data_IF_018268802755
#
_entry.id   IF_018268802755
#
_cell.length_a   1.000
_cell.length_b   1.000
_cell.length_c   1.000
_cell.angle_alpha   90.00
_cell.angle_beta   90.00
_cell.angle_gamma   90.00
#
_symmetry.space_group_name_H-M   'P 1'
#
loop_
_entity.id
_entity.type
_entity.pdbx_description
1 polymer ?
#
# COMPACT_ATOMS: atom_id res chain seq x y z
N UNK A 1 7.98 5.70 -28.74
CA UNK A 1 7.09 5.18 -27.34
C UNK A 1 6.92 3.67 -27.23
N UNK A 2 6.54 3.33 -28.16
CA UNK A 2 6.28 1.10 -28.69
C UNK A 2 7.68 0.95 -27.99
N UNK A 3 8.89 1.06 -28.77
CA UNK A 3 10.10 0.63 -28.76
C UNK A 3 10.88 0.71 -27.41
N UNK A 4 10.72 1.67 -26.48
CA UNK A 4 11.12 1.59 -25.50
C UNK A 4 10.70 0.51 -24.67
N UNK A 5 9.31 -0.09 -24.89
CA UNK A 5 9.66 -1.60 -23.98
C UNK A 5 9.94 -2.58 -24.68
N UNK A 6 10.13 -2.97 -25.74
CA UNK A 6 10.94 -3.92 -26.37
C UNK A 6 12.04 -4.21 -26.00
N UNK A 7 13.04 -2.99 -25.67
CA UNK A 7 14.58 -3.41 -25.61
C UNK A 7 14.68 -3.83 -24.47
N UNK A 8 14.18 -4.00 -22.97
CA UNK A 8 14.01 -4.22 -21.39
C UNK A 8 14.26 -5.85 -21.39
N UNK A 9 13.67 -6.83 -22.28
CA UNK A 9 13.52 -8.02 -22.07
C UNK A 9 14.89 -8.89 -21.95
N UNK A 10 16.15 -8.13 -22.35
CA UNK A 10 17.39 -9.10 -21.98
C UNK A 10 17.91 -8.44 -20.70
N UNK A 11 17.61 -7.98 -19.52
CA UNK A 11 18.20 -7.87 -18.20
C UNK A 11 16.79 -7.71 -17.31
N UNK A 12 16.30 -8.47 -17.08
CA UNK A 12 14.83 -8.50 -16.34
C UNK A 12 14.76 -8.71 -14.66
N UNK A 13 16.07 -8.42 -14.02
CA UNK A 13 16.17 -8.64 -12.48
C UNK A 13 17.81 -8.02 -12.90
N UNK A 14 17.74 -6.93 -12.37
CA UNK A 14 19.22 -6.47 -11.83
C UNK A 14 19.53 -5.84 -10.86
N UNK A 15 19.93 -6.92 -9.74
CA UNK A 15 19.91 -6.35 -8.50
C UNK A 15 21.00 -5.55 -8.05
N UNK A 16 20.84 -4.07 -8.40
CA UNK A 16 21.58 -3.09 -8.03
C UNK A 16 21.56 -2.30 -6.71
N UNK A 17 22.93 -1.52 -6.41
CA UNK A 17 22.06 -0.82 -5.16
C UNK A 17 20.83 -0.09 -5.15
N UNK A 18 20.79 0.62 -6.10
CA UNK A 18 19.14 1.23 -6.18
C UNK A 18 18.11 0.66 -6.26
N UNK A 19 17.91 -0.53 -6.74
CA UNK A 19 17.13 -1.75 -6.57
C UNK A 19 17.29 -2.11 -5.20
N UNK A 20 18.01 -2.52 -4.24
CA UNK A 20 18.32 -2.79 -2.73
C UNK A 20 17.58 -1.64 -2.07
N UNK A 21 18.05 -0.61 -2.16
CA UNK A 21 17.30 0.55 -1.23
C UNK A 21 16.24 1.12 -1.93
N UNK A 22 15.41 1.03 -2.89
CA UNK A 22 14.11 0.89 -3.31
C UNK A 22 13.36 -0.01 -2.77
N UNK A 23 13.57 -1.08 -2.56
CA UNK A 23 13.15 -2.47 -1.89
C UNK A 23 13.23 -1.99 -0.70
N UNK A 24 13.73 -1.40 0.11
CA UNK A 24 14.31 -1.10 1.89
C UNK A 24 13.46 -0.22 1.90
N UNK A 25 12.96 0.76 0.90
CA UNK A 25 12.25 1.89 1.13
C UNK A 25 10.52 1.81 1.07
N UNK A 26 10.09 0.98 0.34
CA UNK A 26 9.03 0.79 0.31
C UNK A 26 8.50 -0.59 1.19
N UNK A 27 9.43 -1.12 1.83
CA UNK A 27 9.35 -1.88 3.09
C UNK A 27 9.21 -1.41 4.91
N UNK A 28 9.85 0.02 4.54
CA UNK A 28 9.86 0.90 5.41
C UNK A 28 8.69 1.83 5.55
N UNK A 29 7.48 1.58 4.56
CA UNK A 29 6.58 2.39 4.73
C UNK A 29 5.51 1.37 4.70
N UNK A 30 5.80 0.19 4.38
CA UNK A 30 4.39 -1.01 4.67
C UNK A 30 4.78 -1.40 5.85
N UNK A 31 5.51 -2.26 6.92
CA UNK A 31 5.42 -2.23 7.86
C UNK A 31 4.39 -1.47 8.59
N UNK A 32 4.84 -0.12 9.07
CA UNK A 32 3.93 0.71 10.11
C UNK A 32 2.08 0.31 9.68
N UNK A 33 2.48 0.49 8.31
CA UNK A 33 1.21 0.65 7.98
C UNK A 33 0.22 -0.77 7.80
N UNK A 34 1.48 -2.40 7.45
CA UNK A 34 0.60 -3.61 7.81
C UNK A 34 0.43 -3.56 9.33
N UNK A 35 1.20 -2.96 10.42
CA UNK A 35 1.38 -3.09 11.59
C UNK A 35 -0.14 -2.79 12.64
N UNK A 36 -0.33 -1.12 12.02
CA UNK A 36 -1.71 -0.58 12.20
C UNK A 36 -2.68 -1.30 11.29
N UNK A 37 -2.77 -2.13 10.57
CA UNK A 37 -3.85 -2.60 9.83
C UNK A 37 -3.99 -3.95 11.05
N UNK A 38 -3.21 -4.43 11.43
CA UNK A 38 -3.23 -5.63 12.41
C UNK A 38 -3.88 -5.50 13.67
N UNK A 39 -3.40 -4.30 13.80
CA UNK A 39 -3.92 -3.57 15.08
C UNK A 39 -5.24 -3.49 14.98
N UNK A 40 -5.93 -2.50 13.99
CA UNK A 40 -7.30 -2.04 14.05
C UNK A 40 -7.92 -3.73 13.66
N UNK A 41 -7.74 -4.15 12.64
CA UNK A 41 -8.57 -5.16 12.39
C UNK A 41 -8.99 -6.91 12.64
N UNK A 42 -8.00 -7.03 13.59
CA UNK A 42 -7.26 -8.29 14.30
C UNK A 42 -7.08 -9.66 13.50
N UNK A 43 -6.59 -9.44 12.14
CA UNK A 43 -6.27 -10.22 11.17
C UNK A 43 -5.09 -11.06 11.90
N UNK A 44 -4.90 -12.00 11.55
CA UNK A 44 -3.50 -13.16 12.38
C UNK A 44 -2.42 -12.33 11.01
N UNK A 45 -1.75 -11.40 12.14
CA UNK A 45 -0.43 -11.17 11.41
C UNK A 45 0.78 -12.16 10.28
N UNK A 46 0.64 -13.48 11.27
CA UNK A 46 1.20 -14.35 10.08
C UNK A 46 1.01 -15.12 8.77
N UNK A 47 -0.28 -14.86 8.46
CA UNK A 47 -0.94 -14.97 7.54
C UNK A 47 -0.86 -13.73 5.98
N UNK A 48 -1.48 -12.14 7.07
CA UNK A 48 -1.00 -11.35 6.39
C UNK A 48 0.79 -10.57 5.85
N UNK A 49 1.63 -11.64 6.80
CA UNK A 49 3.05 -11.47 6.34
C UNK A 49 3.22 -11.98 5.68
N UNK A 50 2.58 -13.46 5.37
CA UNK A 50 2.89 -14.54 4.43
C UNK A 50 2.39 -14.12 3.36
N UNK A 51 0.98 -14.00 3.15
CA UNK A 51 0.55 -13.43 1.67
C UNK A 51 1.39 -11.80 0.95
N UNK A 52 1.50 -11.67 2.25
CA UNK A 52 2.49 -9.98 1.91
C UNK A 52 3.42 -10.60 0.89
N UNK A 53 4.29 -10.95 1.76
CA UNK A 53 5.95 -11.64 1.16
C UNK A 53 5.94 -12.30 -0.15
N UNK A 54 4.95 -12.82 -0.09
CA UNK A 54 4.47 -14.10 -1.26
C UNK A 54 4.04 -13.55 -2.58
N UNK A 55 3.55 -12.22 -2.47
CA UNK A 55 2.90 -11.44 -2.99
C UNK A 55 4.02 -10.40 -3.81
N UNK A 56 4.81 -10.13 -3.02
CA UNK A 56 6.24 -9.52 -3.46
C UNK A 56 6.97 -10.22 -4.19
N UNK A 57 7.41 -11.16 -4.00
CA UNK A 57 7.91 -12.31 -4.64
C UNK A 57 7.61 -12.66 -5.95
N UNK A 58 5.85 -12.80 -6.21
CA UNK A 58 5.38 -12.59 -7.55
C UNK A 58 5.25 -11.77 -8.34
N UNK A 59 5.40 -10.67 -7.28
CA UNK A 59 5.17 -9.13 -8.38
C UNK A 59 6.65 -8.84 -8.87
N UNK A 60 8.05 -9.59 -8.45
CA UNK A 60 8.99 -9.17 -8.70
C UNK A 60 9.40 -10.25 -9.45
N UNK A 61 9.12 -11.66 -9.54
CA UNK A 61 9.00 -12.61 -10.49
C UNK A 61 8.71 -11.78 -11.92
N UNK A 62 7.20 -11.64 -11.79
CA UNK A 62 6.16 -10.95 -13.14
C UNK A 62 6.74 -10.13 -13.63
N UNK A 63 6.72 -9.10 -13.00
CA UNK A 63 7.21 -7.31 -13.45
C UNK A 63 8.70 -6.65 -13.20
N UNK A 64 9.54 -8.13 -12.95
CA UNK A 64 10.89 -7.53 -12.80
C UNK A 64 11.39 -6.74 -11.98
N UNK A 65 11.04 -6.11 -11.14
CA UNK A 65 10.81 -4.90 -10.26
C UNK A 65 9.92 -5.43 -8.81
N UNK A 66 9.80 -4.94 -7.87
CA UNK A 66 9.17 -4.76 -6.91
C UNK A 66 8.21 -3.13 -7.20
N UNK A 67 7.08 -3.81 -7.49
CA UNK A 67 5.87 -2.98 -8.14
C UNK A 67 5.33 -2.18 -6.42
N UNK A 68 5.47 -0.61 -6.75
CA UNK A 68 4.55 -0.11 -5.64
C UNK A 68 2.95 -0.37 -5.69
N UNK A 69 2.54 -0.92 -4.47
CA UNK A 69 1.27 -1.73 -4.31
C UNK A 69 0.47 -0.48 -4.07
N UNK A 70 0.45 0.57 -4.34
CA UNK A 70 -0.35 2.00 -3.92
C UNK A 70 -2.03 1.98 -3.98
N UNK A 71 -2.69 0.25 -4.86
CA UNK A 71 -4.03 0.03 -4.23
C UNK A 71 -3.99 -0.24 -2.90
N UNK A 72 -2.70 -0.99 -2.54
CA UNK A 72 -3.17 -1.51 -1.41
C UNK A 72 -2.80 -0.78 -0.22
N UNK A 73 -1.94 0.26 -0.70
CA UNK A 73 -1.63 1.45 0.77
C UNK A 73 -2.94 1.70 1.43
N UNK A 74 -3.76 2.37 0.15
CA UNK A 74 -5.16 3.46 0.01
C UNK A 74 -6.09 2.36 0.97
N UNK A 75 -6.51 1.26 0.75
CA UNK A 75 -7.26 0.41 1.29
C UNK A 75 -6.83 -0.13 2.32
N UNK A 76 -5.33 -0.10 2.83
CA UNK A 76 -5.46 -0.35 4.43
C UNK A 76 -5.51 0.73 4.91
N UNK A 77 -5.18 2.35 4.23
CA UNK A 77 -5.45 3.34 5.04
C UNK A 77 -6.70 3.81 5.17
N UNK A 78 -7.74 3.34 4.20
CA UNK A 78 -9.30 3.48 4.40
C UNK A 78 -9.77 2.53 5.93
N UNK A 79 -9.04 1.31 5.76
CA UNK A 79 -9.53 0.37 6.73
C UNK A 79 -9.20 0.56 8.40
N UNK A 80 -7.86 1.20 8.15
CA UNK A 80 -7.56 2.03 9.67
C UNK A 80 -8.46 2.85 9.95
N UNK A 81 -8.64 4.19 9.34
CA UNK A 81 -9.48 4.93 9.23
C UNK A 81 -11.22 4.61 9.83
N UNK A 82 -11.54 3.77 9.47
CA UNK A 82 -12.71 2.99 9.32
C UNK A 82 -12.89 2.27 10.30
N UNK A 83 -11.93 1.50 11.04
CA UNK A 83 -12.03 0.67 11.71
C UNK A 83 -12.79 -0.55 11.10
N UNK A 84 -12.47 -0.99 9.82
CA UNK A 84 -13.11 -1.94 9.09
C UNK A 84 -12.23 -3.27 9.67
N UNK A 85 -13.61 -4.21 10.14
CA UNK A 85 -13.40 -5.98 10.78
C UNK A 85 -12.73 -6.85 9.54
N UNK A 86 -12.19 -7.82 9.78
CA UNK A 86 -11.47 -8.81 9.41
C UNK A 86 -12.25 -9.02 8.08
N UNK A 87 -13.41 -9.34 8.29
CA UNK A 87 -14.46 -10.32 7.00
C UNK A 87 -14.71 -9.10 6.11
N UNK A 88 -14.88 -7.68 6.40
CA UNK A 88 -14.90 -6.40 5.53
C UNK A 88 -13.72 -5.91 4.38
N UNK A 89 -12.46 -6.41 4.97
CA UNK A 89 -11.03 -6.52 4.51
C UNK A 89 -10.94 -7.59 3.74
N UNK A 90 -11.47 -8.85 4.00
CA UNK A 90 -10.98 -9.78 2.67
C UNK A 90 -11.74 -9.74 1.85
N UNK A 91 -13.89 -9.33 2.14
CA UNK A 91 -14.40 -9.26 0.79
C UNK A 91 -13.82 -7.80 -0.24
N UNK A 92 -13.26 -7.30 0.33
CA UNK A 92 -13.07 -5.26 0.01
C UNK A 92 -11.11 -6.11 -1.04
N UNK A 93 -11.09 -7.34 -0.15
CA UNK A 93 -9.33 -7.59 -1.32
C UNK A 93 -9.94 -8.24 -2.22
N UNK A 94 -10.87 -9.10 -2.30
CA UNK A 94 -11.66 -10.52 -3.36
C UNK A 94 -12.52 -9.40 -4.44
N UNK A 95 -13.29 -8.25 -3.79
CA UNK A 95 -13.65 -7.26 -4.97
C UNK A 95 -12.67 -6.34 -5.82
N UNK A 96 -11.77 -6.19 -4.83
CA UNK A 96 -10.55 -5.00 -5.99
C UNK A 96 -9.76 -6.17 -6.52
N UNK A 97 -9.48 -7.60 -6.32
CA UNK A 97 -9.12 -7.85 -7.04
C UNK A 97 -9.64 -8.31 -8.65
N UNK A 98 -11.07 -9.15 -8.42
CA UNK A 98 -11.74 -8.90 -9.24
C UNK A 98 -12.00 -7.86 -10.37
N UNK A 99 -12.21 -6.22 -9.75
CA UNK A 99 -12.66 -5.35 -10.33
C UNK A 99 -11.22 -4.91 -11.13
N UNK A 100 -10.05 -5.36 -10.44
CA UNK A 100 -8.58 -4.87 -11.09
C UNK A 100 -8.28 -5.61 -12.63
N UNK A 101 -8.72 -7.41 -12.08
CA UNK A 101 -8.70 -8.37 -13.24
C UNK A 101 -9.33 -7.90 -14.10
N UNK A 102 -10.35 -7.52 -14.12
CA UNK A 102 -11.53 -6.76 -15.20
C UNK A 102 -11.14 -5.79 -16.18
N UNK A 103 -10.81 -4.62 -15.14
CA UNK A 103 -10.14 -3.69 -15.78
C UNK A 103 -8.96 -3.60 -16.07
N UNK A 104 -7.95 -4.63 -15.73
CA UNK A 104 -6.80 -5.13 -16.82
C UNK A 104 -7.04 -5.49 -18.01
N UNK A 105 -7.94 -6.60 -17.95
CA UNK A 105 -8.11 -7.64 -18.94
C UNK A 105 -9.01 -6.66 -20.04
N UNK A 106 -9.78 -5.98 -19.68
CA UNK A 106 -10.25 -4.88 -20.69
C UNK A 106 -9.67 -3.81 -21.00
N UNK A 107 -8.31 -3.29 -20.55
CA UNK A 107 -7.33 -2.16 -20.98
C UNK A 107 -8.01 -0.98 -21.00
N UNK A 108 -9.10 -0.69 -19.90
CA UNK A 108 -9.69 0.46 -19.35
C UNK A 108 -8.80 1.19 -19.04
N UNK A 109 -8.10 0.77 -17.95
CA UNK A 109 -7.24 1.18 -16.84
C UNK A 109 -5.72 2.39 -17.72
N UNK A 110 -5.80 2.18 -18.88
CA UNK A 110 -5.04 3.27 -19.54
C UNK A 110 -5.84 4.59 -20.22
N UNK A 111 -7.26 4.03 -20.35
CA UNK A 111 -8.23 5.02 -20.40
C UNK A 111 -8.53 6.19 -19.45
N UNK A 112 -8.41 5.80 -18.22
CA UNK A 112 -8.57 6.02 -16.80
C UNK A 112 -7.83 7.29 -16.64
N UNK A 113 -6.55 6.22 -16.69
CA UNK A 113 -5.30 7.26 -16.15
C UNK A 113 -4.86 8.31 -16.85
N UNK A 114 -5.58 8.33 -18.54
CA UNK A 114 -5.46 9.71 -19.13
C UNK A 114 -6.87 10.64 -18.85
N UNK A 115 -7.20 10.37 -17.91
CA UNK A 115 -8.83 11.31 -17.50
C UNK A 115 -8.25 11.78 -15.91
N UNK A 116 -7.28 10.93 -15.44
CA UNK A 116 -7.33 11.86 -14.14
C UNK A 116 -5.78 12.44 -13.90
N UNK A 117 -6.26 14.33 -13.48
CA UNK A 117 -5.26 14.52 -13.48
C UNK A 117 -4.51 14.81 -12.19
N UNK A 118 -3.34 14.90 -12.22
CA UNK A 118 -2.36 14.57 -10.86
C UNK A 118 -2.61 15.24 -9.66
N UNK A 119 -3.18 16.61 -10.07
CA UNK A 119 -3.85 17.41 -9.07
C UNK A 119 -4.80 16.57 -8.01
N UNK A 120 -5.73 15.59 -8.56
CA UNK A 120 -6.70 14.80 -7.71
C UNK A 120 -5.54 13.71 -7.04
N UNK A 121 -4.84 12.92 -7.64
CA UNK A 121 -3.81 12.05 -7.28
C UNK A 121 -3.17 13.03 -5.85
N UNK A 122 -2.59 13.73 -6.17
CA UNK A 122 -2.13 14.63 -4.79
C UNK A 122 -3.36 14.87 -3.95
N UNK A 123 -4.56 15.31 -4.17
CA UNK A 123 -5.40 15.68 -3.40
C UNK A 123 -6.08 14.33 -2.52
N UNK A 124 -6.02 13.33 -2.80
CA UNK A 124 -6.46 12.18 -2.20
C UNK A 124 -5.48 12.03 -1.41
N UNK A 125 -4.08 11.49 -1.93
CA UNK A 125 -2.81 11.70 -1.20
C UNK A 125 -3.00 12.31 0.26
N UNK A 126 -2.68 13.76 -0.16
CA UNK A 126 -3.16 14.90 1.20
C UNK A 126 -4.49 14.38 2.23
N UNK A 127 -5.43 13.95 1.85
CA UNK A 127 -6.95 13.84 2.26
C UNK A 127 -6.45 12.59 3.13
N UNK A 128 -5.71 11.49 2.63
CA UNK A 128 -5.35 10.14 3.65
C UNK A 128 -4.43 10.61 4.84
N UNK A 129 -3.71 11.10 3.97
CA UNK A 129 -2.50 11.24 5.04
C UNK A 129 -3.17 12.73 6.49
N UNK A 130 -3.83 13.57 5.83
CA UNK A 130 -4.53 14.41 7.35
C UNK A 130 -5.74 13.44 7.76
N UNK A 131 -6.26 12.51 7.06
CA UNK A 131 -6.72 11.25 8.37
C UNK A 131 -6.24 10.54 9.00
N UNK A 132 -5.07 9.90 8.41
CA UNK A 132 -4.13 9.17 9.47
C UNK A 132 -3.86 10.08 10.69
N UNK A 133 -3.51 11.49 10.18
CA UNK A 133 -3.27 11.95 11.72
C UNK A 133 -3.94 12.47 12.45
N UNK A 134 -5.56 12.78 11.72
CA UNK A 134 -6.38 13.17 12.54
C UNK A 134 -6.34 11.63 13.84
N UNK A 135 -6.55 10.26 12.62
CA UNK A 135 -6.66 9.07 13.61
C UNK A 135 -5.79 9.18 14.78
N UNK A 136 -4.10 9.31 14.15
CA UNK A 136 -3.71 9.25 15.46
C UNK A 136 -3.29 10.21 17.14
N UNK A 137 -4.16 11.20 16.34
CA UNK A 137 -4.11 12.59 17.55
C UNK A 137 -5.22 12.09 17.94
N UNK A 138 -6.16 11.89 17.58
CA UNK A 138 -7.54 11.79 18.48
C UNK A 138 -8.22 10.14 19.18
N UNK A 139 -7.28 9.64 18.46
CA UNK A 139 -7.68 8.29 18.94
C UNK A 139 -6.47 7.41 19.50
N UNK A 140 -5.67 7.69 18.67
CA UNK A 140 -4.44 6.77 19.67
C UNK A 140 -3.55 7.50 20.94
N UNK A 141 -3.50 9.05 20.47
CA UNK A 141 -2.65 9.64 21.73
C UNK A 141 -3.69 9.79 23.06
N UNK A 142 -4.81 9.80 23.24
CA UNK A 142 -6.09 9.88 23.98
C UNK A 142 -6.07 8.83 24.74
N UNK A 143 -5.56 7.67 23.91
CA UNK A 143 -6.51 6.24 24.75
C UNK A 143 -4.98 5.31 25.27
N UNK A 144 -3.87 6.35 25.08
CA UNK A 144 -2.42 5.85 26.09
C UNK A 144 -1.78 6.27 27.04
N UNK A 145 -2.66 7.95 27.33
CA UNK A 145 -2.10 8.49 28.47
C UNK A 145 -0.91 9.14 28.23
N UNK A 146 -0.10 9.64 29.41
CA UNK A 146 1.07 10.11 29.52
C UNK A 146 1.84 9.18 28.55
N UNK A 147 2.03 7.97 28.35
CA UNK A 147 2.72 7.04 27.50
C UNK A 147 3.12 7.73 26.06
N UNK A 148 1.34 8.23 25.40
CA UNK A 148 1.28 7.71 24.03
C UNK A 148 2.15 9.49 23.91
N UNK A 149 1.65 10.42 24.87
CA UNK A 149 2.89 11.64 24.50
C UNK A 149 4.27 11.83 24.41
N UNK A 150 5.11 10.89 25.55
CA UNK A 150 6.28 10.62 25.58
C UNK A 150 6.68 9.96 24.05
N UNK A 151 5.91 9.26 23.84
CA UNK A 151 5.97 8.57 22.18
C UNK A 151 6.49 9.38 21.26
N UNK A 152 5.12 10.15 20.83
CA UNK A 152 5.15 11.26 20.28
C UNK A 152 6.19 11.96 19.75
N UNK A 153 6.79 12.68 21.32
CA UNK A 153 7.84 13.55 21.20
C UNK A 153 8.82 12.82 21.06
N UNK A 154 9.42 11.68 21.40
CA UNK A 154 10.02 11.02 21.16
C UNK A 154 10.85 10.38 19.56
N UNK A 155 9.08 10.29 19.04
CA UNK A 155 9.51 9.67 17.59
C UNK A 155 9.29 10.98 16.63
N UNK A 156 9.38 12.45 17.10
CA UNK A 156 9.88 13.32 16.47
C UNK A 156 11.19 13.39 16.02
#
# INVERSE_FOLDING_TARGET
MIDYFRNTIGSRIRIDRNELSGAFGDIGTDLPLIIGLLIVSGLNPVNVFLLFGLSQIFSGLVYGLPMPVQPLKAVAIIAISQNLGSNMILAAGISLGIVMLILNKSGLIKYVYGLIPECVIRGIQFGLGVNLIFLALLKYIPSQGLSGIILAVVGL
#
